data_IF_640960969572
#
_entry.id   IF_640960969572
#
_cell.length_a   1.000
_cell.length_b   1.000
_cell.length_c   1.000
_cell.angle_alpha   90.00
_cell.angle_beta   90.00
_cell.angle_gamma   90.00
#
_symmetry.space_group_name_H-M   'P 1'
#
loop_
_entity.id
_entity.type
_entity.pdbx_description
1 polymer ?
#
# COMPACT_ATOMS: atom_id res chain seq x y z
N UNK A 1 29.00 -19.93 -41.12
CA UNK A 1 29.58 -20.03 -39.60
C UNK A 1 28.58 -18.60 -38.88
N UNK A 2 28.47 -19.76 -37.74
CA UNK A 2 27.87 -18.56 -36.28
C UNK A 2 27.53 -18.00 -36.02
N UNK A 3 25.93 -18.84 -35.92
CA UNK A 3 24.84 -17.99 -35.11
C UNK A 3 25.27 -17.28 -33.78
N UNK A 4 25.05 -16.06 -33.40
CA UNK A 4 24.46 -16.06 -32.10
C UNK A 4 22.73 -15.65 -32.54
N UNK A 5 21.72 -16.54 -32.08
CA UNK A 5 20.56 -16.34 -31.72
C UNK A 5 20.55 -14.93 -30.55
N UNK A 6 19.74 -14.09 -31.06
CA UNK A 6 19.00 -13.40 -29.65
C UNK A 6 18.65 -13.94 -29.64
N UNK A 7 18.26 -14.49 -28.06
CA UNK A 7 17.25 -15.34 -27.36
C UNK A 7 16.14 -13.95 -26.77
N UNK A 8 15.15 -14.04 -27.28
CA UNK A 8 13.67 -13.32 -26.82
C UNK A 8 14.20 -13.29 -25.27
N UNK A 9 14.33 -12.47 -24.50
CA UNK A 9 14.02 -12.66 -22.98
C UNK A 9 12.52 -12.39 -22.99
N UNK A 10 11.53 -13.63 -23.09
CA UNK A 10 10.64 -13.87 -22.41
C UNK A 10 10.08 -13.41 -21.13
N UNK A 11 10.77 -12.57 -20.66
CA UNK A 11 10.31 -11.45 -19.00
C UNK A 11 8.20 -12.05 -19.74
N UNK A 12 7.58 -13.04 -18.97
CA UNK A 12 6.39 -13.04 -18.85
C UNK A 12 6.59 -11.77 -18.30
N UNK A 13 5.25 -11.07 -18.53
CA UNK A 13 4.84 -9.70 -18.40
C UNK A 13 4.41 -9.54 -17.25
N UNK A 14 5.05 -9.76 -16.11
CA UNK A 14 4.83 -9.51 -14.25
C UNK A 14 3.74 -8.17 -14.42
N UNK A 15 2.58 -8.17 -14.13
CA UNK A 15 1.60 -7.20 -13.80
C UNK A 15 1.98 -5.92 -12.77
N UNK A 16 2.24 -5.24 -13.52
CA UNK A 16 2.75 -3.98 -12.23
C UNK A 16 2.22 -2.93 -12.31
N UNK A 17 1.35 -2.48 -11.53
CA UNK A 17 0.77 -1.13 -11.78
C UNK A 17 1.50 -0.40 -10.50
N UNK A 18 1.23 0.97 -11.45
CA UNK A 18 2.08 2.50 -11.17
C UNK A 18 1.57 3.49 -10.49
N UNK A 19 1.55 3.71 -9.02
CA UNK A 19 0.92 5.07 -8.50
C UNK A 19 1.82 6.12 -8.43
N UNK A 20 1.54 7.14 -8.81
CA UNK A 20 2.19 8.49 -7.96
C UNK A 20 1.12 9.24 -6.99
N UNK A 21 2.10 9.04 -5.61
CA UNK A 21 1.80 9.61 -4.74
C UNK A 21 2.65 10.28 -3.85
N UNK A 22 2.38 10.84 -2.78
CA UNK A 22 2.99 11.57 -1.65
C UNK A 22 3.10 11.28 -0.43
N UNK A 23 4.50 10.80 0.18
CA UNK A 23 4.95 9.86 1.52
C UNK A 23 4.52 10.72 2.24
N UNK A 24 3.72 10.49 3.44
CA UNK A 24 3.55 11.47 4.71
C UNK A 24 4.02 10.99 5.86
N UNK A 25 4.64 9.35 5.85
CA UNK A 25 5.42 9.00 6.84
C UNK A 25 4.63 7.64 7.46
N UNK A 26 5.84 6.95 8.50
CA UNK A 26 5.02 5.59 9.10
C UNK A 26 5.09 5.99 10.67
N UNK A 27 4.13 5.02 11.14
CA UNK A 27 3.77 5.39 12.04
C UNK A 27 3.64 4.25 12.62
N UNK A 28 3.98 3.35 14.30
CA UNK A 28 3.63 2.84 14.66
C UNK A 28 2.06 2.16 15.19
N UNK A 29 1.45 0.79 15.26
CA UNK A 29 0.22 1.12 15.31
C UNK A 29 -0.14 -0.59 16.18
N UNK A 30 -1.16 -0.26 16.92
CA UNK A 30 -0.53 -1.49 18.06
C UNK A 30 -1.55 -2.73 17.76
N UNK A 31 -2.08 -2.71 16.32
CA UNK A 31 -2.97 -3.86 15.57
C UNK A 31 -2.30 -3.77 14.41
N UNK A 32 -2.22 -5.11 13.86
CA UNK A 32 -1.69 -5.52 12.41
C UNK A 32 -3.26 -5.42 11.50
N UNK A 33 -4.42 -5.17 11.69
CA UNK A 33 -5.76 -4.87 10.69
C UNK A 33 -6.46 -4.35 11.63
N UNK A 34 -7.37 -3.27 11.02
CA UNK A 34 -8.51 -2.25 11.54
C UNK A 34 -9.03 -1.03 10.87
N UNK A 35 -10.02 -0.86 10.23
CA UNK A 35 -9.96 0.37 9.68
C UNK A 35 -9.87 1.47 10.65
N UNK A 36 -10.30 1.25 11.89
CA UNK A 36 -10.02 2.22 12.86
C UNK A 36 -8.46 2.43 13.46
N UNK A 37 -7.86 1.25 13.06
CA UNK A 37 -6.44 1.31 13.34
C UNK A 37 -5.64 1.95 12.00
N UNK A 38 -6.18 1.95 10.84
CA UNK A 38 -6.13 2.56 9.79
C UNK A 38 -5.73 4.68 9.75
N UNK A 39 -7.31 4.54 10.14
CA UNK A 39 -7.81 5.57 10.05
C UNK A 39 -7.19 6.92 11.63
N UNK A 40 -6.33 5.80 12.26
CA UNK A 40 -6.02 6.68 13.43
C UNK A 40 -4.77 7.14 13.32
N UNK A 41 -4.03 5.92 12.13
CA UNK A 41 -2.63 6.22 11.97
C UNK A 41 -2.54 7.52 10.91
N UNK A 42 -3.14 7.33 9.72
CA UNK A 42 -3.86 8.39 9.24
C UNK A 42 -3.62 9.55 9.82
N UNK A 43 -4.59 10.19 10.73
CA UNK A 43 -4.97 10.99 11.66
C UNK A 43 -4.01 12.04 12.05
N UNK A 44 -2.90 10.66 12.86
CA UNK A 44 -1.91 11.10 14.04
C UNK A 44 -0.75 11.74 12.78
N UNK A 45 -0.60 10.74 11.27
CA UNK A 45 0.15 11.62 10.46
C UNK A 45 -0.10 12.83 10.06
N UNK A 46 -1.47 13.25 9.31
CA UNK A 46 -1.84 14.02 9.02
C UNK A 46 -1.99 15.52 9.85
N UNK A 47 -2.08 14.76 11.57
CA UNK A 47 -1.65 16.40 12.24
C UNK A 47 -0.42 16.70 12.30
N UNK A 48 0.36 15.67 12.36
CA UNK A 48 1.74 16.24 12.62
C UNK A 48 2.23 16.56 11.44
N UNK A 49 1.76 15.78 10.56
CA UNK A 49 2.59 17.03 9.45
C UNK A 49 2.07 18.89 8.86
N UNK A 50 0.90 18.83 9.93
CA UNK A 50 -0.27 20.11 9.45
C UNK A 50 0.92 20.81 10.04
N UNK A 51 1.58 20.82 10.99
CA UNK A 51 2.53 22.18 11.18
C UNK A 51 3.53 22.24 10.79
N UNK A 52 4.30 21.16 9.87
CA UNK A 52 5.26 21.12 9.52
C UNK A 52 5.29 21.30 7.46
N UNK A 53 3.68 21.12 7.49
CA UNK A 53 3.78 21.47 5.58
C UNK A 53 4.80 22.21 4.86
N UNK A 54 4.48 23.45 5.48
CA UNK A 54 4.69 25.16 4.79
C UNK A 54 6.49 24.72 4.86
N UNK A 55 7.12 23.99 6.03
CA UNK A 55 8.81 24.04 5.72
C UNK A 55 9.38 22.94 5.47
N UNK A 56 8.47 21.66 4.80
CA UNK A 56 8.99 20.25 4.96
C UNK A 56 7.71 19.67 3.81
N UNK A 57 7.87 19.79 2.56
CA UNK A 57 7.10 19.40 1.95
C UNK A 57 6.98 18.22 1.49
N UNK A 58 5.59 16.87 1.59
CA UNK A 58 5.91 15.24 1.52
C UNK A 58 6.66 15.20 0.43
N UNK A 59 7.96 14.34 0.20
CA UNK A 59 8.21 13.64 -0.47
C UNK A 59 7.26 12.97 -1.54
N UNK A 60 7.54 13.11 -2.60
CA UNK A 60 7.12 12.45 -4.20
C UNK A 60 7.37 11.38 -4.12
N UNK A 61 6.64 10.22 -4.58
CA UNK A 61 7.34 8.62 -4.69
C UNK A 61 6.11 8.08 -5.29
N UNK A 62 6.41 6.96 -6.21
CA UNK A 62 5.73 5.67 -7.13
C UNK A 62 5.87 4.71 -6.21
N UNK A 63 4.62 4.34 -6.02
CA UNK A 63 3.86 2.61 -5.44
C UNK A 63 4.40 2.16 -6.42
N UNK A 64 5.11 0.83 -6.54
CA UNK A 64 4.81 -0.43 -7.71
C UNK A 64 3.94 -1.31 -6.80
N UNK A 65 2.29 -1.47 -7.28
CA UNK A 65 1.59 -2.90 -6.71
C UNK A 65 2.08 -4.16 -8.06
N UNK A 66 2.71 -5.29 -7.40
CA UNK A 66 2.85 -6.45 -7.91
C UNK A 66 2.35 -7.63 -7.47
N UNK A 67 2.23 -8.87 -8.10
CA UNK A 67 2.22 -10.03 -7.22
C UNK A 67 2.81 -10.78 -6.35
N UNK A 68 4.26 -9.75 -5.74
CA UNK A 68 5.46 -10.44 -4.79
C UNK A 68 5.10 -9.24 -3.84
N UNK A 69 4.66 -7.91 -4.31
CA UNK A 69 4.08 -7.06 -2.66
C UNK A 69 4.54 -5.81 -3.41
N UNK A 70 4.31 -4.62 -2.96
CA UNK A 70 4.55 -3.28 -2.90
C UNK A 70 6.15 -2.38 -2.85
N UNK A 71 5.99 -2.22 -3.89
CA UNK A 71 7.53 -1.22 -3.86
C UNK A 71 7.58 0.29 -3.75
N UNK A 72 8.25 1.05 -3.03
CA UNK A 72 7.94 2.20 -2.59
C UNK A 72 9.57 2.81 -3.69
N UNK A 73 9.06 3.65 -4.41
CA UNK A 73 10.38 4.17 -4.83
C UNK A 73 10.02 6.10 -4.73
N UNK A 74 11.48 6.25 -4.19
CA UNK A 74 11.42 7.73 -3.99
C UNK A 74 12.75 8.08 -4.46
N UNK A 75 13.04 9.43 -4.82
CA UNK A 75 14.12 10.10 -4.83
C UNK A 75 15.46 9.51 -4.01
N UNK A 76 15.15 9.04 -2.81
CA UNK A 76 16.17 9.06 -1.95
C UNK A 76 16.58 7.27 -1.85
N UNK A 77 15.46 6.80 -1.84
CA UNK A 77 15.33 5.21 -1.22
C UNK A 77 14.36 4.03 -1.64
N UNK A 78 14.10 3.23 -2.51
CA UNK A 78 13.71 1.82 -2.30
C UNK A 78 13.21 0.73 -1.49
N UNK A 79 12.02 1.24 -0.95
CA UNK A 79 11.61 -0.18 0.22
C UNK A 79 10.89 -1.02 -0.71
N UNK A 80 10.88 -2.36 -0.38
CA UNK A 80 9.95 -3.54 -1.23
C UNK A 80 9.36 -4.05 0.51
N UNK A 81 8.24 -3.97 0.26
CA UNK A 81 7.26 -5.26 1.15
C UNK A 81 6.78 -6.04 0.14
N UNK A 82 7.43 -7.45 0.77
CA UNK A 82 6.59 -8.06 0.64
C UNK A 82 5.07 -8.63 0.46
N UNK A 83 3.89 -8.74 -0.35
CA UNK A 83 2.80 -9.16 0.12
C UNK A 83 2.47 -9.75 1.43
N UNK A 84 2.92 -10.96 1.64
CA UNK A 84 2.97 -11.46 3.20
C UNK A 84 3.47 -10.83 4.01
N UNK A 85 3.98 -9.55 4.27
CA UNK A 85 4.00 -8.82 5.53
C UNK A 85 3.22 -7.71 5.53
N UNK A 86 2.44 -7.44 4.42
CA UNK A 86 1.39 -6.10 4.16
C UNK A 86 0.28 -7.20 5.04
N UNK A 87 -0.56 -6.63 5.76
CA UNK A 87 -1.46 -7.79 7.01
C UNK A 87 -2.86 -6.44 6.83
N UNK A 88 -3.01 -5.19 5.96
CA UNK A 88 -3.91 -4.57 5.92
C UNK A 88 -4.01 -3.89 5.13
N UNK A 89 -4.86 -3.31 4.51
CA UNK A 89 -4.44 -1.48 3.50
C UNK A 89 -6.06 -1.34 3.23
N UNK A 90 -5.91 -0.28 2.79
CA UNK A 90 -7.41 0.58 2.70
C UNK A 90 -7.12 2.18 3.04
N UNK A 91 -8.17 2.70 2.01
CA UNK A 91 -8.51 4.27 1.82
C UNK A 91 -9.11 4.59 2.91
N UNK A 92 -8.83 6.66 3.49
CA UNK A 92 -9.46 7.14 4.71
C UNK A 92 -11.36 6.85 3.91
N UNK A 93 -12.03 6.38 4.89
CA UNK A 93 -13.56 6.88 4.16
C UNK A 93 -14.23 8.14 3.78
N UNK A 94 -13.35 9.34 4.52
CA UNK A 94 -13.64 10.64 4.50
C UNK A 94 -13.52 11.61 3.60
N UNK A 95 -11.97 10.41 3.35
CA UNK A 95 -11.02 11.45 2.20
C UNK A 95 -10.26 9.99 1.52
N UNK A 96 -10.77 9.90 0.13
CA UNK A 96 -10.13 8.73 -0.39
C UNK A 96 -9.24 9.00 -1.19
N UNK A 97 -8.41 10.49 -1.11
CA UNK A 97 -7.15 10.52 -1.69
C UNK A 97 -5.75 9.92 -0.61
N UNK A 98 -6.03 9.62 0.94
CA UNK A 98 -5.53 8.99 1.49
C UNK A 98 -5.48 8.02 1.18
N UNK A 99 -4.28 6.95 1.15
CA UNK A 99 -3.94 5.65 1.01
C UNK A 99 -2.65 5.45 2.54
N UNK A 100 -3.34 3.80 2.81
CA UNK A 100 -2.16 3.31 3.85
C UNK A 100 -2.68 1.90 4.00
N UNK A 101 -1.42 1.66 4.10
CA UNK A 101 -1.32 -0.21 4.94
C UNK A 101 -0.22 -0.42 5.86
N UNK A 102 -0.51 -1.78 6.60
CA UNK A 102 -0.33 -1.81 8.05
C UNK A 102 1.04 -3.17 7.41
N UNK A 103 2.22 -3.05 7.57
CA UNK A 103 3.46 -4.20 7.63
C UNK A 103 3.58 -4.83 9.16
N UNK A 104 3.99 -6.12 8.68
CA UNK A 104 4.54 -6.78 10.18
C UNK A 104 5.81 -6.62 10.33
N UNK A 105 6.90 -6.43 11.19
CA UNK A 105 8.00 -6.50 11.46
C UNK A 105 8.39 -7.96 11.45
N UNK A 106 9.18 -8.22 11.15
CA UNK A 106 9.75 -9.69 10.44
C UNK A 106 10.25 -10.24 11.71
N UNK A 107 10.84 -9.60 12.65
CA UNK A 107 11.55 -10.48 14.01
C UNK A 107 10.76 -9.76 15.19
N UNK A 108 9.78 -8.73 15.12
CA UNK A 108 8.94 -8.60 16.39
C UNK A 108 7.46 -8.70 16.15
N UNK A 109 6.31 -8.90 17.52
CA UNK A 109 5.17 -8.19 17.16
C UNK A 109 5.02 -6.72 17.08
N UNK A 110 5.41 -6.13 16.31
CA UNK A 110 5.66 -4.44 16.16
C UNK A 110 4.77 -4.91 14.20
N UNK A 111 3.99 -3.63 14.44
CA UNK A 111 3.14 -2.77 13.09
C UNK A 111 3.92 -1.49 12.55
N UNK A 112 3.69 -1.32 11.77
CA UNK A 112 3.66 -0.28 11.46
C UNK A 112 3.01 0.12 9.98
N UNK A 113 1.81 1.43 10.23
CA UNK A 113 1.36 2.15 9.62
C UNK A 113 2.14 2.82 8.01
N UNK A 114 2.28 2.52 7.26
CA UNK A 114 2.79 3.96 5.94
C UNK A 114 1.61 4.28 5.19
N UNK A 115 1.53 5.79 5.23
CA UNK A 115 0.90 6.86 4.74
C UNK A 115 1.03 7.18 3.96
N UNK A 116 0.23 7.44 2.89
CA UNK A 116 0.23 8.14 1.89
C UNK A 116 -1.11 9.22 1.13
N UNK A 117 -0.48 9.98 0.37
CA UNK A 117 -1.41 11.00 -0.18
C UNK A 117 -1.44 11.01 -1.95
N UNK A 118 -2.66 11.31 -2.41
CA UNK A 118 -2.48 11.64 -3.87
C UNK A 118 -3.58 12.72 -4.03
N UNK A 119 -3.05 13.24 -5.49
CA UNK A 119 -4.34 14.49 -6.04
C UNK A 119 -5.75 13.58 -6.43
N UNK A 120 -5.66 12.84 -6.45
CA UNK A 120 -6.98 11.85 -6.88
C UNK A 120 -7.28 10.57 -5.97
N UNK A 121 -8.43 9.95 -6.39
CA UNK A 121 -8.86 9.45 -5.38
C UNK A 121 -7.63 7.96 -5.55
N UNK A 122 -7.24 7.40 -4.12
CA UNK A 122 -6.60 6.05 -4.18
C UNK A 122 -7.18 4.44 -3.94
N UNK A 123 -8.63 4.75 -4.23
CA UNK A 123 -9.83 3.12 -4.87
C UNK A 123 -8.82 2.80 -5.72
N UNK A 124 -8.53 3.03 -6.80
CA UNK A 124 -7.81 1.98 -7.62
C UNK A 124 -6.37 1.45 -7.02
N UNK A 125 -5.42 2.16 -6.29
CA UNK A 125 -4.34 1.42 -5.86
C UNK A 125 -4.52 0.87 -4.52
N UNK A 126 -6.02 0.80 -4.21
CA UNK A 126 -6.42 -0.17 -3.26
C UNK A 126 -6.72 -1.32 -3.54
N UNK A 127 -7.74 -1.48 -4.54
CA UNK A 127 -8.17 -2.52 -5.43
C UNK A 127 -6.63 -3.06 -6.44
N UNK A 128 -6.15 -2.37 -6.44
CA UNK A 128 -4.57 -3.20 -6.91
C UNK A 128 -4.18 -4.04 -6.22
N UNK A 129 -3.67 -3.25 -5.26
CA UNK A 129 -3.49 -4.08 -3.81
C UNK A 129 -4.20 -5.31 -3.43
N UNK A 130 -5.81 -4.89 -3.17
CA UNK A 130 -6.05 -6.45 -3.17
C UNK A 130 -6.36 -7.63 -3.99
N UNK A 131 -6.11 -6.76 -5.26
CA UNK A 131 -5.96 -7.85 -6.70
C UNK A 131 -4.77 -9.15 -5.97
N UNK A 132 -3.68 -7.96 -5.96
CA UNK A 132 -2.29 -8.92 -5.79
C UNK A 132 -2.40 -9.77 -4.37
N UNK A 133 -3.06 -9.28 -3.19
CA UNK A 133 -3.52 -10.06 -2.09
C UNK A 133 -4.31 -11.49 -2.79
N UNK A 134 -5.51 -11.15 -3.15
CA UNK A 134 -6.57 -12.15 -3.61
C UNK A 134 -6.02 -13.29 -4.31
N UNK A 135 -5.25 -12.62 -5.51
CA UNK A 135 -4.33 -13.93 -5.83
C UNK A 135 -3.58 -14.94 -5.44
N UNK A 136 -3.21 -14.33 -4.19
CA UNK A 136 -2.59 -15.03 -3.46
C UNK A 136 -3.28 -15.81 -3.01
N UNK A 137 -4.56 -15.44 -2.07
CA UNK A 137 -5.29 -16.46 -1.23
C UNK A 137 -6.06 -17.86 -2.09
N UNK A 138 -6.08 -17.76 -3.17
CA UNK A 138 -6.60 -18.93 -3.92
C UNK A 138 -5.15 -20.36 -3.26
N UNK A 139 -4.85 -20.20 -2.04
CA UNK A 139 -4.44 -21.14 -1.56
C UNK A 139 -4.49 -20.97 0.19
N UNK A 140 -5.43 -20.27 0.91
CA UNK A 140 -6.74 -20.42 2.12
C UNK A 140 -7.46 -19.59 2.09
N UNK A 141 -8.11 -20.31 2.14
CA UNK A 141 -9.89 -20.24 2.42
C UNK A 141 -10.28 -18.28 2.71
N UNK A 142 -11.59 -17.86 1.83
CA UNK A 142 -12.44 -16.78 2.20
C UNK A 142 -12.16 -15.98 3.50
N UNK A 143 -11.38 -14.94 3.22
CA UNK A 143 -11.23 -14.05 4.17
C UNK A 143 -11.39 -12.41 4.55
N UNK A 144 -10.56 -12.22 2.72
CA UNK A 144 -10.28 -10.60 2.25
C UNK A 144 -11.44 -10.37 1.63
N UNK A 145 -12.19 -11.04 0.55
CA UNK A 145 -13.36 -10.55 -0.11
C UNK A 145 -14.08 -9.57 0.55
N UNK A 146 -14.51 -9.63 1.76
CA UNK A 146 -15.05 -8.83 2.99
C UNK A 146 -14.45 -7.41 3.08
N UNK A 147 -13.24 -7.08 3.06
CA UNK A 147 -12.66 -5.98 3.21
C UNK A 147 -12.73 -4.73 2.09
N UNK A 148 -12.99 -5.15 0.88
CA UNK A 148 -12.47 -4.79 -0.03
C UNK A 148 -13.89 -4.35 -0.64
N UNK A 149 -15.22 -4.77 -0.29
CA UNK A 149 -16.69 -4.63 -0.47
C UNK A 149 -17.19 -4.40 0.74
N UNK A 150 -16.59 -4.58 2.25
CA UNK A 150 -16.91 -3.65 3.17
C UNK A 150 -16.54 -2.20 3.13
N UNK A 151 -16.11 -2.01 2.63
CA UNK A 151 -15.28 -0.26 2.49
C UNK A 151 -16.12 1.00 2.02
N UNK A 152 -17.45 0.12 1.42
CA UNK A 152 -18.79 0.86 1.08
C UNK A 152 -19.88 0.96 2.00
N UNK A 153 -19.78 -0.24 3.25
CA UNK A 153 -21.08 -0.43 3.40
C UNK A 153 -21.28 -0.31 5.47
N UNK A 154 -19.53 -0.24 5.94
CA UNK A 154 -19.83 -0.30 7.65
C UNK A 154 -19.64 1.30 7.96
N UNK A 155 -20.33 2.37 7.45
CA UNK A 155 -20.62 3.71 7.77
C UNK A 155 -21.71 4.26 7.87
N UNK A 156 -22.77 3.51 8.09
CA UNK A 156 -24.46 4.06 8.49
C UNK A 156 -24.90 3.34 9.73
N UNK A 157 -24.21 3.85 10.75
CA UNK A 157 -25.09 4.03 12.05
C UNK A 157 -24.36 5.56 13.32
#
# INVERSE_FOLDING_TARGET
SRHTEAVPELKSSEWIDRYHMKFLGSVQVPYHKGNDVLCAAMQKIATNRRMTVQYNPPSSCILEINMKGVKLLSNQCSHFFQLKNVSFCGYHPKNSKYFGFITKHPADQRFACHVFVSEDSTKPLAESVGYAEGEQELSWGCGLMWVFLGCSNEYSE
#
